data_IF_993651789388
#
_entry.id   IF_993651789388
#
_cell.length_a   1.000
_cell.length_b   1.000
_cell.length_c   1.000
_cell.angle_alpha   90.00
_cell.angle_beta   90.00
_cell.angle_gamma   90.00
#
_symmetry.space_group_name_H-M   'P 1'
#
loop_
_entity.id
_entity.type
_entity.pdbx_description
1 polymer ?
#
# COMPACT_ATOMS: atom_id res chain seq x y z
N UNK A 1 -57.82 29.89 -36.84
CA UNK A 1 -56.83 29.15 -36.20
C UNK A 1 -56.56 27.65 -36.13
N UNK A 2 -55.58 27.28 -37.29
CA UNK A 2 -55.61 26.27 -37.01
C UNK A 2 -54.61 25.44 -35.39
N UNK A 3 -55.15 24.67 -35.01
CA UNK A 3 -54.03 23.75 -33.64
C UNK A 3 -53.26 22.89 -34.56
N UNK A 4 -51.91 23.20 -34.48
CA UNK A 4 -50.90 22.39 -34.63
C UNK A 4 -50.56 21.36 -33.78
N UNK A 5 -50.97 19.44 -33.57
CA UNK A 5 -50.50 18.73 -32.96
C UNK A 5 -49.28 18.81 -32.63
N UNK A 6 -48.16 18.83 -31.42
CA UNK A 6 -47.37 18.67 -31.14
C UNK A 6 -47.03 17.09 -31.65
N UNK A 7 -45.69 17.31 -32.44
CA UNK A 7 -44.58 16.21 -32.92
C UNK A 7 -44.17 15.49 -31.85
N UNK A 8 -44.36 14.25 -31.49
CA UNK A 8 -43.68 13.83 -30.58
C UNK A 8 -42.32 13.28 -31.64
N UNK A 9 -41.20 14.15 -31.26
CA UNK A 9 -40.11 13.50 -31.93
C UNK A 9 -39.38 12.35 -31.23
N UNK A 10 -39.21 10.99 -31.89
CA UNK A 10 -38.71 10.14 -31.20
C UNK A 10 -37.45 10.31 -29.96
N UNK A 11 -37.83 9.45 -29.10
CA UNK A 11 -36.35 9.95 -28.41
C UNK A 11 -35.25 9.41 -28.81
N UNK A 12 -34.17 9.76 -29.01
CA UNK A 12 -32.90 9.52 -29.74
C UNK A 12 -32.30 8.08 -28.99
N UNK A 13 -32.20 7.39 -29.83
CA UNK A 13 -31.78 6.08 -28.76
C UNK A 13 -30.71 6.34 -27.79
N UNK A 14 -30.95 6.43 -26.20
CA UNK A 14 -29.91 6.27 -25.30
C UNK A 14 -28.89 5.99 -26.00
N UNK A 15 -28.07 6.39 -26.41
CA UNK A 15 -26.57 5.98 -26.46
C UNK A 15 -25.97 4.64 -24.93
N UNK A 16 -25.87 3.62 -26.19
CA UNK A 16 -25.08 2.41 -24.93
C UNK A 16 -23.87 2.87 -24.08
N UNK A 17 -24.43 2.68 -22.73
CA UNK A 17 -23.73 3.35 -21.88
C UNK A 17 -22.75 3.02 -21.37
N UNK A 18 -22.32 1.52 -21.98
CA UNK A 18 -20.90 0.79 -21.90
C UNK A 18 -19.95 1.52 -23.29
N UNK A 19 -20.07 2.45 -24.71
CA UNK A 19 -19.65 2.25 -25.49
C UNK A 19 -18.17 2.36 -25.53
N UNK A 20 -17.08 1.92 -25.72
CA UNK A 20 -15.91 2.28 -26.05
C UNK A 20 -15.28 1.25 -24.66
N UNK A 21 -16.07 0.70 -24.39
CA UNK A 21 -15.29 -0.77 -23.13
C UNK A 21 -15.02 -1.92 -23.70
N UNK A 22 -14.25 -2.57 -23.70
CA UNK A 22 -14.37 -4.18 -23.82
C UNK A 22 -15.06 -5.26 -22.90
N UNK A 23 -15.97 -5.89 -23.73
CA UNK A 23 -17.03 -6.67 -23.60
C UNK A 23 -16.29 -8.07 -23.23
N UNK A 24 -17.13 -8.70 -22.56
CA UNK A 24 -17.13 -10.22 -22.28
C UNK A 24 -18.36 -11.34 -22.06
N UNK A 25 -17.94 -12.51 -22.32
CA UNK A 25 -19.55 -13.02 -21.51
C UNK A 25 -19.05 -13.75 -20.35
N UNK A 26 -19.94 -13.75 -19.65
CA UNK A 26 -19.55 -13.90 -17.70
C UNK A 26 -19.08 -15.40 -18.12
N UNK A 27 -19.55 -16.48 -19.08
CA UNK A 27 -19.90 -17.93 -18.77
C UNK A 27 -18.22 -18.45 -19.78
N UNK A 28 -18.07 -17.14 -20.34
CA UNK A 28 -16.50 -17.21 -21.16
C UNK A 28 -15.19 -17.53 -19.81
N UNK A 29 -15.39 -17.22 -18.46
CA UNK A 29 -14.65 -17.38 -17.54
C UNK A 29 -14.91 -18.64 -16.85
N UNK A 30 -13.87 -20.05 -16.83
CA UNK A 30 -13.77 -20.98 -16.25
C UNK A 30 -13.66 -20.79 -14.82
N UNK A 31 -13.52 -22.01 -14.07
CA UNK A 31 -12.15 -22.21 -12.80
C UNK A 31 -13.45 -21.44 -12.24
N UNK A 32 -14.03 -20.49 -11.96
CA UNK A 32 -14.82 -19.46 -10.63
C UNK A 32 -14.90 -19.94 -9.18
N UNK A 33 -13.50 -19.20 -8.88
CA UNK A 33 -13.52 -19.53 -7.19
C UNK A 33 -14.15 -18.29 -6.32
N UNK A 34 -14.56 -17.67 -5.45
CA UNK A 34 -15.01 -16.60 -4.67
C UNK A 34 -13.75 -17.04 -3.66
N UNK A 35 -13.28 -15.58 -4.03
CA UNK A 35 -12.32 -15.01 -2.97
C UNK A 35 -12.48 -14.33 -2.07
N UNK A 36 -13.79 -13.69 -2.22
CA UNK A 36 -14.38 -12.15 -0.90
C UNK A 36 -15.89 -12.05 -1.10
N UNK A 37 -16.12 -11.88 0.49
CA UNK A 37 -17.44 -10.90 -0.20
C UNK A 37 -17.05 -9.52 0.45
N UNK A 38 -16.93 -8.44 0.07
CA UNK A 38 -16.65 -7.02 0.04
C UNK A 38 -17.92 -6.33 0.24
N UNK A 39 -17.90 -5.39 0.76
CA UNK A 39 -18.95 -3.98 1.04
C UNK A 39 -19.35 -3.64 -0.67
N UNK A 40 -19.22 -3.97 -1.45
CA UNK A 40 -19.40 -3.87 -2.75
C UNK A 40 -19.99 -4.94 -3.67
N UNK A 41 -19.74 -6.28 -2.99
CA UNK A 41 -20.48 -7.45 -3.49
C UNK A 41 -19.29 -8.83 -3.83
N UNK A 42 -19.39 -10.00 -4.57
CA UNK A 42 -18.82 -10.79 -4.49
C UNK A 42 -17.65 -10.37 -5.65
N UNK A 43 -16.28 -11.04 -4.65
CA UNK A 43 -15.21 -11.22 -5.89
C UNK A 43 -14.69 -12.35 -6.05
N UNK A 44 -14.49 -12.77 -7.26
CA UNK A 44 -14.33 -14.25 -7.90
C UNK A 44 -13.17 -14.19 -8.75
N UNK A 45 -12.31 -15.17 -8.07
CA UNK A 45 -10.92 -15.54 -9.11
C UNK A 45 -12.20 -16.49 -10.16
N UNK A 46 -11.40 -16.17 -11.54
CA UNK A 46 -11.27 -17.29 -12.89
C UNK A 46 -10.52 -17.20 -13.60
N UNK A 47 -10.55 -18.02 -14.68
CA UNK A 47 -9.56 -18.13 -15.67
C UNK A 47 -10.50 -17.94 -17.25
N UNK A 48 -10.00 -16.49 -17.97
CA UNK A 48 -10.75 -16.35 -19.09
C UNK A 48 -9.65 -16.12 -20.46
N UNK A 49 -10.18 -16.64 -21.09
CA UNK A 49 -9.91 -17.29 -22.75
C UNK A 49 -10.45 -15.90 -23.34
N UNK A 50 -9.77 -14.88 -24.21
CA UNK A 50 -10.18 -14.13 -25.02
C UNK A 50 -10.61 -14.40 -26.20
N UNK A 51 -12.17 -14.12 -26.90
CA UNK A 51 -11.83 -14.16 -28.58
C UNK A 51 -10.45 -14.22 -29.03
N UNK A 52 -10.11 -15.24 -30.03
CA UNK A 52 -9.12 -15.41 -30.58
C UNK A 52 -8.14 -14.97 -30.50
N UNK A 53 -7.58 -15.27 -28.57
CA UNK A 53 -6.29 -15.76 -28.00
C UNK A 53 -6.50 -17.04 -27.64
N UNK A 54 -4.60 -17.54 -28.12
CA UNK A 54 -4.47 -18.10 -28.29
C UNK A 54 -4.67 -19.27 -26.40
N UNK A 55 -3.87 -18.45 -25.65
CA UNK A 55 -3.96 -18.72 -23.98
C UNK A 55 -5.15 -18.31 -22.99
N UNK A 56 -5.57 -18.68 -22.31
CA UNK A 56 -6.60 -18.18 -21.08
C UNK A 56 -5.54 -17.55 -19.78
N UNK A 57 -6.03 -16.49 -19.10
CA UNK A 57 -4.97 -16.19 -18.35
C UNK A 57 -6.07 -15.98 -17.47
N UNK A 58 -5.24 -15.86 -16.21
CA UNK A 58 -6.44 -15.48 -14.17
C UNK A 58 -6.78 -14.18 -14.48
N UNK A 59 -7.90 -14.30 -13.90
CA UNK A 59 -8.63 -12.69 -13.83
C UNK A 59 -9.04 -12.52 -12.32
N UNK A 60 -9.51 -11.82 -12.18
CA UNK A 60 -10.33 -11.24 -11.17
C UNK A 60 -11.85 -10.82 -11.57
N UNK A 61 -12.84 -11.09 -11.23
CA UNK A 61 -14.58 -10.45 -11.38
C UNK A 61 -15.11 -9.97 -9.98
N UNK A 62 -15.27 -8.87 -10.36
CA UNK A 62 -15.95 -8.32 -9.11
C UNK A 62 -17.47 -7.76 -9.82
N UNK A 63 -18.99 -8.34 -8.96
CA UNK A 63 -20.19 -8.41 -9.14
C UNK A 63 -20.72 -7.81 -8.19
N UNK A 64 -21.86 -6.95 -8.78
CA UNK A 64 -22.02 -5.86 -7.46
C UNK A 64 -22.73 -7.01 -6.95
N UNK A 65 -22.99 -6.28 -5.44
CA UNK A 65 -24.36 -7.07 -4.38
C UNK A 65 -25.84 -6.65 -4.69
N UNK A 66 -25.82 -5.76 -4.80
CA UNK A 66 -27.56 -5.30 -4.91
C UNK A 66 -27.72 -4.30 -6.09
N UNK A 67 -28.20 -4.58 -7.39
CA UNK A 67 -28.76 -4.26 -8.76
C UNK A 67 -30.38 -3.48 -8.34
N UNK A 68 -30.36 -2.19 -8.07
CA UNK A 68 -31.72 -1.33 -7.86
C UNK A 68 -31.54 -0.13 -9.20
N UNK A 69 -32.62 0.35 -9.22
CA UNK A 69 -32.70 1.01 -9.79
C UNK A 69 -31.78 1.58 -10.90
N UNK A 70 -31.00 2.53 -11.24
CA UNK A 70 -30.40 3.13 -12.01
C UNK A 70 -28.77 2.87 -11.94
N UNK A 71 -28.89 1.59 -11.52
CA UNK A 71 -27.29 1.22 -11.44
C UNK A 71 -26.75 0.28 -12.60
N UNK A 72 -26.87 0.52 -13.43
CA UNK A 72 -26.56 0.41 -14.76
C UNK A 72 -25.62 1.52 -15.18
N UNK A 73 -26.31 2.50 -15.29
CA UNK A 73 -25.55 4.22 -15.54
C UNK A 73 -24.36 4.15 -14.16
N UNK A 74 -24.62 4.26 -13.16
CA UNK A 74 -23.47 4.07 -12.38
C UNK A 74 -22.11 3.09 -12.67
N UNK A 75 -22.89 1.65 -12.61
CA UNK A 75 -21.51 1.30 -13.05
C UNK A 75 -21.09 1.34 -14.38
N UNK A 76 -21.78 1.80 -15.56
CA UNK A 76 -21.05 2.16 -16.53
C UNK A 76 -20.06 3.60 -16.23
N UNK A 77 -20.35 4.45 -15.63
CA UNK A 77 -19.58 5.50 -14.80
C UNK A 77 -18.42 4.69 -15.00
N UNK A 78 -18.59 4.02 -13.72
CA UNK A 78 -17.29 3.34 -12.91
C UNK A 78 -16.24 2.02 -13.76
N UNK A 79 -17.26 1.72 -14.64
CA UNK A 79 -16.02 0.94 -15.85
C UNK A 79 -15.66 2.00 -16.53
N UNK A 80 -16.15 3.41 -16.65
CA UNK A 80 -15.12 4.19 -18.11
C UNK A 80 -14.34 4.49 -17.23
N UNK A 81 -14.59 5.33 -15.36
CA UNK A 81 -13.86 5.59 -14.99
C UNK A 81 -12.32 4.97 -14.96
N UNK A 82 -12.49 3.35 -14.85
CA UNK A 82 -11.29 2.59 -14.50
C UNK A 82 -10.39 2.22 -15.86
N UNK A 83 -11.35 2.13 -16.93
CA UNK A 83 -10.63 2.17 -18.02
C UNK A 83 -9.86 3.59 -18.44
N UNK A 84 -9.97 4.18 -18.11
CA UNK A 84 -9.58 5.75 -18.61
C UNK A 84 -8.27 5.91 -17.68
N UNK A 85 -7.84 4.82 -16.44
CA UNK A 85 -6.86 4.86 -15.67
C UNK A 85 -6.10 3.07 -16.34
N UNK A 86 -6.05 2.92 -16.77
CA UNK A 86 -5.35 1.56 -17.16
C UNK A 86 -4.15 1.84 -18.33
N UNK A 87 -3.21 0.87 -17.74
CA UNK A 87 -2.03 1.08 -18.56
C UNK A 87 -0.56 1.24 -17.08
N UNK A 88 -0.69 2.32 -15.98
CA UNK A 88 -0.03 2.61 -15.13
C UNK A 88 0.48 0.95 -14.35
N UNK A 89 1.59 1.10 -13.76
CA UNK A 89 2.14 -0.19 -13.20
C UNK A 89 1.81 -0.75 -12.18
N UNK A 90 1.31 0.68 -11.30
CA UNK A 90 0.89 0.72 -9.75
C UNK A 90 -0.68 1.48 -9.83
N UNK A 91 -1.53 0.66 -11.00
CA UNK A 91 -2.79 0.90 -10.80
C UNK A 91 -3.41 -0.66 -11.07
N UNK A 92 -4.59 -1.35 -10.74
CA UNK A 92 -4.88 -2.18 -11.32
C UNK A 92 -5.52 -1.84 -12.22
N UNK A 93 -4.98 -3.03 -13.34
CA UNK A 93 -5.46 -3.13 -14.90
C UNK A 93 -6.96 -3.60 -14.77
N UNK A 94 -7.84 -2.56 -15.53
CA UNK A 94 -9.14 -2.97 -15.62
C UNK A 94 -9.23 -3.58 -17.02
N UNK A 95 -9.70 -4.83 -17.12
CA UNK A 95 -9.51 -5.60 -18.83
C UNK A 95 -11.14 -5.67 -19.41
N UNK A 96 -12.42 -5.94 -18.98
CA UNK A 96 -13.58 -5.80 -19.91
C UNK A 96 -14.63 -5.78 -18.57
N UNK A 97 -16.14 -5.84 -19.06
CA UNK A 97 -17.13 -5.53 -18.73
C UNK A 97 -18.23 -6.70 -19.07
N UNK A 98 -18.86 -7.12 -17.87
CA UNK A 98 -20.10 -7.86 -18.40
C UNK A 98 -20.78 -7.19 -18.05
N UNK A 99 -22.55 -7.45 -18.63
CA UNK A 99 -24.01 -6.48 -18.70
C UNK A 99 -24.83 -7.91 -17.77
N UNK A 100 -24.43 -9.32 -18.30
CA UNK A 100 -24.91 -10.41 -17.88
C UNK A 100 -24.72 -11.29 -17.29
N UNK A 101 -24.55 -11.82 -15.93
CA UNK A 101 -25.28 -10.78 -14.83
C UNK A 101 -23.60 -9.11 -14.94
N UNK A 102 -23.89 -7.63 -14.38
CA UNK A 102 -22.87 -6.96 -14.40
C UNK A 102 -21.91 -7.44 -13.61
N UNK A 103 -20.30 -7.44 -14.19
CA UNK A 103 -19.42 -7.73 -13.79
C UNK A 103 -18.09 -6.82 -14.15
N UNK A 104 -17.18 -6.41 -13.12
CA UNK A 104 -15.71 -6.41 -13.44
C UNK A 104 -14.98 -6.85 -13.78
N UNK A 105 -14.09 -7.09 -14.70
CA UNK A 105 -13.20 -7.73 -14.92
C UNK A 105 -11.88 -7.21 -14.74
N UNK A 106 -10.80 -7.81 -13.85
CA UNK A 106 -9.38 -6.91 -13.51
C UNK A 106 -8.42 -7.72 -13.78
N UNK A 107 -7.32 -7.60 -13.95
CA UNK A 107 -5.87 -8.48 -13.75
C UNK A 107 -5.94 -9.48 -12.23
N UNK A 108 -5.74 -10.58 -12.52
CA UNK A 108 -5.23 -10.93 -11.08
C UNK A 108 -4.18 -11.00 -10.92
N UNK A 109 -3.78 -10.55 -9.37
CA UNK A 109 -2.47 -10.19 -8.92
C UNK A 109 -2.36 -10.53 -7.59
N UNK A 110 -1.03 -11.22 -7.67
CA UNK A 110 0.08 -11.76 -6.01
C UNK A 110 0.70 -11.69 -6.40
N UNK A 111 1.03 -12.09 -4.66
CA UNK A 111 2.41 -12.19 -3.96
C UNK A 111 2.62 -13.94 -3.40
N UNK A 112 3.01 -14.66 -4.72
CA UNK A 112 3.49 -15.98 -4.28
C UNK A 112 4.90 -15.88 -3.09
N UNK A 113 4.68 -17.00 -2.33
CA UNK A 113 6.00 -17.21 -1.40
C UNK A 113 7.09 -18.33 -2.21
N UNK A 114 6.47 -19.14 -3.21
CA UNK A 114 7.12 -20.32 -3.56
C UNK A 114 8.42 -19.85 -3.55
N UNK A 115 9.05 -18.78 -3.92
CA UNK A 115 10.34 -18.55 -3.91
C UNK A 115 11.26 -18.74 -3.20
N UNK A 116 10.65 -18.61 -1.56
CA UNK A 116 10.74 -18.85 -0.92
C UNK A 116 10.55 -20.05 0.59
N UNK A 117 10.25 -21.13 0.00
CA UNK A 117 10.13 -22.46 0.38
C UNK A 117 8.58 -22.76 1.12
N UNK A 118 7.65 -21.65 0.74
CA UNK A 118 6.67 -21.60 1.31
C UNK A 118 5.37 -21.69 0.02
N UNK A 119 4.57 -22.08 0.74
CA UNK A 119 3.48 -22.75 -0.89
C UNK A 119 1.79 -21.69 -0.79
N UNK A 120 2.48 -20.62 0.28
CA UNK A 120 1.42 -19.58 0.90
C UNK A 120 1.11 -18.38 -0.71
N UNK A 121 0.08 -17.54 -1.06
CA UNK A 121 -0.46 -17.03 -1.67
C UNK A 121 -1.28 -15.97 -1.33
N UNK A 122 -0.80 -14.48 -1.25
CA UNK A 122 -1.51 -13.44 -1.01
C UNK A 122 -2.12 -12.10 -1.83
N UNK A 123 -2.75 -11.72 -1.96
CA UNK A 123 -3.34 -10.86 -2.59
C UNK A 123 -3.42 -9.04 -2.23
N UNK A 124 -3.35 -9.09 -0.59
CA UNK A 124 -3.54 -7.69 -0.51
C UNK A 124 -2.19 -7.55 0.27
N UNK A 125 -1.71 -6.17 0.37
CA UNK A 125 -0.67 -5.92 1.40
C UNK A 125 -1.28 -6.03 2.70
N UNK A 126 -2.03 -6.13 3.42
CA UNK A 126 -2.74 -6.30 4.54
C UNK A 126 -2.39 -7.93 4.99
N UNK A 127 -2.67 -8.91 4.21
CA UNK A 127 -2.44 -10.35 4.21
C UNK A 127 -1.40 -10.47 4.00
N UNK A 128 -0.38 -9.33 2.99
CA UNK A 128 1.08 -10.14 2.83
C UNK A 128 2.12 -9.36 4.37
N UNK A 129 1.80 -8.21 4.88
CA UNK A 129 2.36 -7.67 6.05
C UNK A 129 1.94 -8.46 7.18
N UNK A 130 1.13 -9.23 7.49
CA UNK A 130 0.47 -10.42 8.38
C UNK A 130 1.29 -11.61 8.39
N UNK A 131 1.40 -12.18 6.71
CA UNK A 131 2.08 -13.30 6.71
C UNK A 131 3.60 -12.92 7.32
N UNK A 132 4.35 -12.36 6.67
CA UNK A 132 5.83 -11.94 6.89
C UNK A 132 6.00 -11.78 8.33
N UNK A 133 5.17 -10.81 8.92
CA UNK A 133 5.16 -10.85 10.25
C UNK A 133 5.24 -11.89 11.22
N UNK A 134 4.04 -13.04 10.44
CA UNK A 134 4.12 -14.07 11.45
C UNK A 134 5.07 -15.32 10.76
N UNK A 135 5.52 -15.61 10.04
CA UNK A 135 6.39 -16.73 9.54
C UNK A 135 7.78 -16.23 9.21
N UNK A 136 8.15 -14.98 9.18
CA UNK A 136 9.63 -14.58 8.79
C UNK A 136 10.40 -14.26 10.04
N UNK A 137 10.24 -14.57 11.29
CA UNK A 137 11.11 -13.85 12.36
C UNK A 137 11.24 -12.34 12.51
N UNK A 138 10.01 -11.74 12.53
CA UNK A 138 9.84 -10.70 12.63
C UNK A 138 10.62 -9.75 11.64
N UNK A 139 9.90 -10.06 10.15
CA UNK A 139 10.08 -9.81 8.63
C UNK A 139 12.06 -9.75 8.53
N UNK A 140 12.35 -10.67 8.91
CA UNK A 140 13.93 -10.74 8.46
C UNK A 140 14.03 -11.53 6.85
N UNK A 141 14.94 -10.63 6.23
CA UNK A 141 14.91 -10.77 4.86
C UNK A 141 14.35 -10.03 4.06
N UNK A 142 12.93 -9.38 4.68
CA UNK A 142 11.78 -8.33 3.92
C UNK A 142 12.20 -7.28 4.04
N UNK A 143 12.70 -6.72 4.92
CA UNK A 143 13.35 -5.21 5.35
C UNK A 143 13.31 -3.99 3.90
N UNK A 144 13.95 -4.55 3.04
CA UNK A 144 14.16 -4.23 1.99
C UNK A 144 12.93 -3.30 1.04
N UNK A 145 11.81 -4.90 1.08
CA UNK A 145 10.44 -4.22 0.56
C UNK A 145 9.74 -3.32 0.88
N UNK A 146 9.72 -2.87 1.97
CA UNK A 146 9.09 -1.58 2.37
C UNK A 146 9.44 -0.58 2.05
N UNK A 147 10.45 -0.21 1.72
CA UNK A 147 10.46 1.33 1.05
C UNK A 147 9.67 1.32 -0.63
N UNK A 148 9.85 -0.21 -1.27
CA UNK A 148 9.61 -0.29 -2.36
C UNK A 148 8.24 -0.39 -2.38
N UNK A 149 7.68 -0.79 -1.42
CA UNK A 149 6.30 -0.88 -1.04
C UNK A 149 5.43 0.68 -1.54
N UNK A 150 6.24 1.43 -0.18
CA UNK A 150 5.83 2.73 -0.09
C UNK A 150 6.01 3.53 -1.32
N UNK A 151 6.94 3.21 -2.10
CA UNK A 151 6.77 4.28 -3.41
C UNK A 151 6.28 3.43 -4.63
N UNK A 152 5.59 2.49 -4.55
CA UNK A 152 4.69 2.02 -5.35
C UNK A 152 4.01 2.52 -5.24
N UNK A 153 3.05 2.71 -4.08
CA UNK A 153 1.95 3.50 -3.56
C UNK A 153 1.75 4.68 -3.93
N UNK A 154 2.95 5.30 -3.63
CA UNK A 154 3.34 6.73 -4.13
C UNK A 154 2.83 7.15 -5.47
N UNK A 155 3.52 6.16 -6.37
CA UNK A 155 3.82 6.18 -7.90
C UNK A 155 2.36 6.03 -8.56
N UNK A 156 1.72 5.06 -7.56
CA UNK A 156 0.15 4.84 -8.04
C UNK A 156 -0.77 5.99 -7.89
N UNK A 157 -0.73 6.52 -6.62
CA UNK A 157 -1.45 7.77 -5.84
C UNK A 157 -0.94 9.08 -6.51
N UNK A 158 0.08 9.52 -7.21
CA UNK A 158 0.78 10.38 -8.37
C UNK A 158 -0.61 10.32 -9.06
N UNK A 159 -0.11 9.33 -9.91
CA UNK A 159 -0.85 8.90 -11.43
C UNK A 159 -2.44 9.46 -11.23
N UNK A 160 -3.21 8.59 -10.28
CA UNK A 160 -4.46 9.03 -10.03
C UNK A 160 -4.90 10.39 -9.67
N UNK A 161 -3.60 11.11 -9.04
CA UNK A 161 -4.02 12.87 -8.43
C UNK A 161 -3.83 13.24 -9.70
N UNK A 162 -2.90 13.40 -10.75
CA UNK A 162 -2.47 13.48 -12.08
C UNK A 162 -3.86 13.72 -13.04
N UNK A 163 -4.63 12.72 -12.71
CA UNK A 163 -5.56 12.23 -13.80
C UNK A 163 -6.94 12.75 -12.62
N UNK A 164 -6.86 13.41 -11.78
CA UNK A 164 -8.06 14.23 -10.85
C UNK A 164 -9.08 13.22 -10.22
N UNK A 165 -8.47 11.94 -9.82
CA UNK A 165 -8.78 11.05 -9.14
C UNK A 165 -8.37 10.98 -8.13
N UNK A 166 -9.19 10.95 -6.97
CA UNK A 166 -9.52 10.47 -5.58
C UNK A 166 -9.71 9.42 -5.10
N UNK A 167 -8.53 8.10 -4.68
CA UNK A 167 -8.94 7.15 -3.42
C UNK A 167 -10.35 7.07 -2.44
N UNK A 168 -9.67 8.17 -1.43
CA UNK A 168 -10.79 8.25 -0.30
C UNK A 168 -10.70 7.09 0.39
N UNK A 169 -10.45 5.53 0.12
CA UNK A 169 -10.19 4.55 0.76
C UNK A 169 -9.30 3.96 0.95
N UNK A 170 -8.22 4.60 0.95
CA UNK A 170 -6.95 3.98 1.01
C UNK A 170 -6.35 3.32 1.97
N UNK A 171 -5.90 2.03 1.91
CA UNK A 171 -6.09 1.03 3.24
C UNK A 171 -5.17 -0.05 2.27
N UNK A 172 -4.62 -0.97 3.33
CA UNK A 172 -3.25 -1.92 3.22
C UNK A 172 -4.28 -3.00 2.20
N UNK A 173 -5.32 -3.26 2.66
CA UNK A 173 -6.66 -4.14 2.15
C UNK A 173 -6.82 -3.81 0.07
N UNK A 174 -6.72 -2.41 0.08
CA UNK A 174 -7.21 -2.34 -1.23
C UNK A 174 -5.67 -1.82 -2.35
N UNK A 175 -4.89 -2.09 -1.56
CA UNK A 175 -3.07 -2.57 -2.24
C UNK A 175 -3.22 -3.65 -2.31
N UNK A 176 -2.94 -3.76 -3.62
CA UNK A 176 -2.62 -5.67 -4.20
C UNK A 176 -0.95 -5.63 -4.42
N UNK A 177 -0.27 -6.41 -3.97
CA UNK A 177 0.84 -6.92 -3.89
C UNK A 177 1.02 -8.59 -5.35
N UNK A 178 2.59 -7.84 -5.87
CA UNK A 178 2.70 -8.87 -6.81
C UNK A 178 4.43 -9.00 -6.57
N UNK A 179 4.33 -10.36 -7.06
CA UNK A 179 6.11 -11.12 -7.52
C UNK A 179 6.10 -11.82 -8.89
N UNK A 180 4.97 -12.12 -9.32
CA UNK A 180 4.33 -12.28 -10.69
C UNK A 180 5.16 -12.14 -11.90
N UNK A 181 6.44 -10.94 -11.57
CA UNK A 181 7.55 -10.78 -12.74
C UNK A 181 8.62 -11.53 -12.35
N UNK A 182 9.01 -11.90 -11.45
CA UNK A 182 9.87 -13.02 -11.27
C UNK A 182 9.83 -14.27 -10.63
N UNK A 183 8.31 -14.68 -9.94
CA UNK A 183 7.74 -15.95 -10.15
C UNK A 183 8.36 -17.53 -10.94
N UNK A 184 8.78 -17.23 -12.06
CA UNK A 184 9.29 -18.24 -12.61
C UNK A 184 10.73 -18.09 -12.63
N UNK A 185 11.49 -17.43 -12.47
CA UNK A 185 12.97 -17.20 -12.16
C UNK A 185 13.74 -18.04 -11.07
N UNK A 186 14.87 -18.06 -11.63
CA UNK A 186 15.45 -19.23 -10.58
C UNK A 186 17.00 -18.97 -9.87
N UNK A 187 17.96 -19.31 -9.70
CA UNK A 187 18.81 -18.82 -9.33
C UNK A 187 19.56 -17.84 -9.05
N UNK A 188 20.52 -17.20 -9.85
CA UNK A 188 21.20 -15.02 -9.84
C UNK A 188 19.90 -14.58 -10.28
N UNK A 189 19.04 -15.07 -11.03
CA UNK A 189 18.42 -13.87 -11.99
C UNK A 189 16.95 -13.88 -10.88
N UNK A 190 17.14 -14.88 -10.54
CA UNK A 190 15.55 -14.76 -9.06
C UNK A 190 16.48 -13.51 -7.79
N UNK A 191 17.73 -14.15 -7.41
CA UNK A 191 18.48 -13.04 -6.44
C UNK A 191 18.53 -11.41 -6.91
N UNK A 192 18.56 -11.80 -8.28
CA UNK A 192 18.88 -10.16 -8.70
C UNK A 192 17.66 -9.39 -8.69
N UNK A 193 16.28 -10.06 -9.04
CA UNK A 193 14.99 -9.53 -9.32
C UNK A 193 14.72 -9.29 -7.66
N UNK A 194 14.67 -10.01 -6.86
CA UNK A 194 14.03 -10.13 -5.01
C UNK A 194 14.73 -8.65 -4.69
N UNK A 195 16.07 -8.61 -5.26
CA UNK A 195 17.33 -7.12 -4.45
C UNK A 195 16.83 -6.00 -5.29
N UNK A 196 16.63 -6.02 -6.47
CA UNK A 196 17.01 -5.14 -7.32
C UNK A 196 14.69 -4.35 -7.51
N UNK A 197 13.94 -5.24 -7.31
CA UNK A 197 12.60 -5.09 -7.50
C UNK A 197 11.72 -6.08 -6.81
N UNK A 198 12.14 -6.36 -5.71
CA UNK A 198 11.15 -7.17 -4.71
C UNK A 198 9.71 -7.65 -4.75
N UNK A 199 9.18 -6.45 -5.04
CA UNK A 199 7.31 -6.34 -5.19
C UNK A 199 7.17 -5.27 -6.25
N UNK A 200 5.85 -5.77 -6.69
CA UNK A 200 4.95 -4.58 -7.21
C UNK A 200 3.69 -4.46 -6.63
N UNK A 201 3.24 -3.31 -6.04
CA UNK A 201 1.86 -2.63 -5.64
C UNK A 201 1.45 -2.23 -6.34
N UNK A 202 -0.01 -2.35 -6.63
CA UNK A 202 -1.38 -2.06 -7.22
C UNK A 202 -2.35 -1.39 -6.45
N UNK A 203 -2.64 -0.37 -6.86
CA UNK A 203 -3.67 0.62 -6.00
C UNK A 203 -4.84 0.20 -6.78
N UNK A 204 -6.25 -0.58 -5.93
CA UNK A 204 -7.50 -1.14 -6.17
C UNK A 204 -8.11 -0.22 -5.87
N UNK A 205 -9.56 -0.88 -6.50
CA UNK A 205 -10.77 0.17 -5.40
C UNK A 205 -10.32 1.64 -5.25
N UNK A 206 -10.37 2.13 -6.36
CA UNK A 206 -10.28 3.82 -6.09
C UNK A 206 -11.62 4.65 -6.74
N UNK A 207 -11.82 5.80 -6.87
CA UNK A 207 -13.15 5.62 -7.40
C UNK A 207 -14.71 5.90 -6.41
N UNK A 208 -14.23 4.98 -5.56
CA UNK A 208 -15.25 4.29 -4.58
C UNK A 208 -15.96 5.37 -4.19
N UNK A 209 -15.67 6.77 -4.02
CA UNK A 209 -16.88 7.81 -3.68
C UNK A 209 -17.73 8.41 -4.76
N UNK A 210 -17.66 7.76 -6.08
CA UNK A 210 -18.55 8.67 -6.96
C UNK A 210 -19.58 8.14 -7.27
N UNK A 211 -20.85 7.29 -6.67
CA UNK A 211 -21.92 7.52 -7.12
C UNK A 211 -22.93 8.45 -6.29
N UNK A 212 -22.08 9.75 -5.86
CA UNK A 212 -22.64 11.10 -5.49
C UNK A 212 -22.62 12.40 -6.08
N UNK A 213 -22.02 12.07 -7.31
CA UNK A 213 -21.32 13.58 -8.01
C UNK A 213 -22.94 14.15 -8.46
N UNK A 214 -23.67 14.38 -7.51
CA UNK A 214 -24.92 14.92 -7.56
C UNK A 214 -25.42 14.75 -6.52
N UNK A 215 -25.23 16.42 -5.86
CA UNK A 215 -25.63 16.82 -4.34
C UNK A 215 -24.42 17.08 -3.69
N UNK A 216 -23.63 18.01 -3.50
CA UNK A 216 -22.43 18.38 -3.06
C UNK A 216 -22.32 17.90 -1.22
N UNK A 217 -23.86 17.86 -1.22
CA UNK A 217 -23.82 17.64 0.89
C UNK A 217 -24.84 16.23 1.33
N UNK A 218 -24.28 15.30 0.45
CA UNK A 218 -24.63 13.25 0.07
C UNK A 218 -23.04 12.97 0.50
N UNK A 219 -22.24 13.37 0.25
CA UNK A 219 -20.83 12.66 0.24
C UNK A 219 -20.00 12.28 1.48
N UNK A 220 -21.12 12.84 2.64
CA UNK A 220 -20.59 12.76 3.74
C UNK A 220 -21.23 11.80 4.74
N UNK A 221 -22.74 11.59 4.28
CA UNK A 221 -23.63 10.72 4.83
C UNK A 221 -23.65 9.64 4.29
N UNK A 222 -22.70 8.98 2.99
CA UNK A 222 -23.16 7.55 2.22
C UNK A 222 -22.30 6.63 3.18
N UNK A 223 -22.40 5.84 3.90
CA UNK A 223 -22.52 4.44 4.28
C UNK A 223 -20.69 4.45 5.26
N UNK A 224 -21.30 4.48 6.29
CA UNK A 224 -20.62 4.19 7.87
C UNK A 224 -21.35 2.80 7.79
N UNK A 225 -21.20 2.16 6.53
CA UNK A 225 -21.82 0.74 6.71
C UNK A 225 -20.43 -0.03 6.05
N UNK A 226 -19.66 -0.80 6.78
CA UNK A 226 -19.23 -2.01 7.00
C UNK A 226 -17.64 -1.76 8.31
N UNK A 227 -18.41 -1.42 9.60
CA UNK A 227 -17.13 -1.35 10.22
C UNK A 227 -16.32 -2.86 10.47
N UNK A 228 -15.74 -2.92 9.59
CA UNK A 228 -14.33 -3.67 9.65
C UNK A 228 -13.50 -2.94 10.77
N UNK A 229 -13.18 -2.89 11.82
CA UNK A 229 -12.65 -2.19 12.79
C UNK A 229 -11.29 -1.29 12.39
N UNK A 230 -10.70 -1.41 11.46
CA UNK A 230 -9.70 -0.55 10.76
C UNK A 230 -9.65 0.15 9.82
N UNK A 231 -10.76 0.45 9.46
CA UNK A 231 -10.73 1.47 7.79
C UNK A 231 -10.90 2.93 8.77
N UNK A 232 -11.71 2.98 10.17
CA UNK A 232 -11.68 4.74 10.38
C UNK A 232 -10.32 5.04 10.34
N UNK A 233 -9.11 4.29 10.72
CA UNK A 233 -7.76 4.67 11.05
C UNK A 233 -7.22 5.48 10.24
N UNK A 234 -7.52 4.67 9.02
CA UNK A 234 -6.80 5.59 8.17
C UNK A 234 -7.57 7.04 7.01
N UNK A 235 -8.62 7.17 7.88
CA UNK A 235 -8.99 8.70 8.00
C UNK A 235 -8.49 9.93 8.35
N UNK A 236 -8.75 11.03 7.37
CA UNK A 236 -8.13 11.69 7.89
C UNK A 236 -9.21 12.56 8.82
N UNK A 237 -8.69 13.21 9.80
CA UNK A 237 -9.49 13.85 10.97
C UNK A 237 -10.69 14.50 10.59
N UNK A 238 -10.14 15.76 9.36
CA UNK A 238 -11.08 16.97 8.43
C UNK A 238 -11.88 15.97 8.04
N UNK A 239 -11.93 14.87 7.76
CA UNK A 239 -13.19 13.64 7.12
C UNK A 239 -13.83 13.24 8.30
N UNK A 240 -13.59 12.70 9.18
CA UNK A 240 -13.98 11.95 10.21
C UNK A 240 -14.69 12.84 11.50
N UNK A 241 -14.18 14.30 11.69
CA UNK A 241 -14.69 14.38 12.62
C UNK A 241 -15.61 15.89 12.14
N UNK A 242 -17.15 15.81 12.47
CA UNK A 242 -17.87 16.28 12.31
C UNK A 242 -18.11 17.86 12.06
N UNK A 243 -17.23 18.25 13.50
CA UNK A 243 -16.96 19.54 14.15
C UNK A 243 -15.71 19.83 12.46
N UNK A 244 -14.89 19.15 12.00
CA UNK A 244 -14.00 19.39 11.20
C UNK A 244 -14.29 19.66 9.74
N UNK A 245 -15.79 18.99 9.61
CA UNK A 245 -16.13 18.46 8.18
C UNK A 245 -15.83 19.95 7.09
N UNK A 246 -15.97 20.00 6.18
CA UNK A 246 -15.87 21.02 5.11
C UNK A 246 -17.28 20.80 4.78
N UNK A 247 -17.69 22.20 4.11
CA UNK A 247 -19.42 22.27 3.45
C UNK A 247 -19.30 22.10 2.36
N UNK A 248 -18.09 21.76 1.66
CA UNK A 248 -17.88 21.69 0.23
C UNK A 248 -16.20 21.30 0.27
N UNK A 249 -15.80 20.12 -0.14
CA UNK A 249 -14.42 19.72 -0.42
C UNK A 249 -13.58 20.28 -1.74
N UNK A 250 -12.85 20.91 -2.08
CA UNK A 250 -11.82 21.42 -3.45
C UNK A 250 -11.43 19.67 -3.80
N UNK A 251 -11.26 19.95 -4.85
CA UNK A 251 -10.12 18.56 -5.39
C UNK A 251 -8.99 18.30 -4.61
N UNK A 252 -8.28 19.29 -4.57
CA UNK A 252 -7.07 19.47 -3.72
C UNK A 252 -7.20 19.05 -2.26
N UNK A 253 -8.00 19.61 -1.40
CA UNK A 253 -8.40 19.12 -0.41
C UNK A 253 -8.70 17.17 -0.10
N UNK A 254 -9.57 16.53 -1.24
CA UNK A 254 -9.48 15.32 -1.17
C UNK A 254 -8.22 14.55 -1.87
N UNK A 255 -7.71 15.14 -2.47
CA UNK A 255 -6.08 14.70 -2.92
C UNK A 255 -5.05 14.70 -0.96
N UNK A 256 -5.83 15.54 -0.33
CA UNK A 256 -4.69 15.52 0.85
C UNK A 256 -5.24 14.69 2.03
N UNK A 257 -6.56 14.52 1.60
CA UNK A 257 -7.19 13.50 2.38
C UNK A 257 -6.44 12.11 2.05
N UNK A 258 -6.25 11.62 1.11
CA UNK A 258 -5.60 10.41 0.23
C UNK A 258 -4.01 10.40 0.54
N UNK A 259 -3.56 12.04 0.75
CA UNK A 259 -2.59 12.09 1.84
C UNK A 259 -2.00 11.11 2.74
N UNK A 260 -2.94 12.11 3.48
CA UNK A 260 -3.06 11.27 5.40
C UNK A 260 -3.05 9.89 5.05
N UNK A 261 -4.18 8.95 4.50
CA UNK A 261 -4.31 8.07 4.03
C UNK A 261 -3.16 7.25 4.27
N UNK A 262 -2.54 7.61 3.02
CA UNK A 262 -1.22 7.42 2.23
C UNK A 262 -0.10 7.22 3.91
N UNK A 263 -0.29 8.49 4.37
CA UNK A 263 1.20 8.24 6.02
C UNK A 263 0.40 7.75 7.00
N UNK A 264 -0.78 7.48 6.84
CA UNK A 264 -1.19 5.75 7.40
C UNK A 264 -0.86 4.15 7.10
N UNK A 265 -1.39 4.22 6.04
CA UNK A 265 -0.18 2.86 5.47
C UNK A 265 0.95 3.17 5.85
N UNK A 266 1.94 4.67 5.63
CA UNK A 266 3.28 4.08 5.87
C UNK A 266 3.75 3.75 7.32
N UNK A 267 2.84 3.98 8.09
CA UNK A 267 3.04 3.80 9.58
C UNK A 267 2.63 1.98 9.70
N UNK A 268 1.44 1.28 9.47
CA UNK A 268 1.43 0.30 9.01
C UNK A 268 2.88 -0.72 8.45
N UNK A 269 3.09 -0.31 7.12
CA UNK A 269 4.67 -0.96 6.90
C UNK A 269 5.44 -0.76 7.52
N UNK A 270 5.90 -0.16 8.55
CA UNK A 270 7.23 -0.18 9.63
C UNK A 270 6.82 -0.39 10.87
N UNK A 271 5.17 -0.81 11.17
CA UNK A 271 5.18 -1.67 12.28
C UNK A 271 3.82 -2.99 11.76
N UNK A 272 4.12 -3.94 10.79
CA UNK A 272 3.65 -4.95 10.23
C UNK A 272 3.14 -6.27 11.59
N UNK A 273 3.70 -6.00 12.79
CA UNK A 273 2.11 -6.35 13.90
C UNK A 273 1.33 -6.13 14.39
N UNK A 274 1.13 -4.63 13.74
CA UNK A 274 -0.18 -3.90 13.81
C UNK A 274 -0.98 -4.24 12.96
N UNK A 275 -2.51 -4.64 13.45
CA UNK A 275 -3.46 -4.83 12.20
C UNK A 275 -4.03 -3.33 11.60
N UNK A 276 -3.89 -2.25 12.38
CA UNK A 276 -3.77 -1.22 11.85
C UNK A 276 -3.61 0.15 12.71
N UNK A 277 -3.45 1.19 12.66
CA UNK A 277 -3.17 2.41 12.71
C UNK A 277 -4.04 2.79 14.33
N UNK A 278 -3.51 3.09 15.41
CA UNK A 278 -4.24 3.64 16.75
C UNK A 278 -4.66 2.24 17.20
N UNK A 279 -4.14 1.25 17.39
CA UNK A 279 -4.85 -0.42 17.64
C UNK A 279 -4.16 -0.23 19.26
N UNK A 280 -3.40 0.52 19.55
CA UNK A 280 -2.70 0.25 20.85
C UNK A 280 -3.27 1.47 21.76
N UNK A 281 -3.25 2.10 20.93
CA UNK A 281 -4.15 3.85 21.76
C UNK A 281 -5.78 3.76 21.74
N UNK A 282 -6.71 2.43 20.96
CA UNK A 282 -7.39 2.31 20.69
C UNK A 282 -8.14 1.24 22.12
N UNK A 283 -6.90 0.46 22.53
CA UNK A 283 -6.95 -0.65 23.40
C UNK A 283 -6.91 0.27 24.79
N UNK A 284 -6.07 1.38 25.12
CA UNK A 284 -5.77 2.10 26.29
C UNK A 284 -7.39 2.95 26.61
N UNK A 285 -7.42 3.83 25.50
CA UNK A 285 -8.96 4.52 25.77
C UNK A 285 -9.87 3.74 26.12
N UNK A 286 -10.30 2.33 25.35
CA UNK A 286 -11.52 1.43 25.29
C UNK A 286 -11.04 0.92 26.78
N UNK A 287 -9.84 0.49 27.39
CA UNK A 287 -10.10 -0.03 29.01
C UNK A 287 -10.04 0.84 29.99
N UNK A 288 -10.17 2.62 30.08
CA UNK A 288 -10.23 3.55 30.48
C UNK A 288 -11.89 3.67 30.33
N UNK A 289 -12.10 3.88 29.29
CA UNK A 289 -14.12 3.89 28.94
C UNK A 289 -14.63 2.30 28.25
N UNK A 290 -15.05 1.69 28.62
CA UNK A 290 -15.11 0.05 28.13
C UNK A 290 -16.65 -0.02 27.23
N UNK A 291 -17.54 1.19 27.94
CA UNK A 291 -18.82 1.30 27.28
C UNK A 291 -18.58 2.64 26.14
N UNK A 292 -17.39 3.48 25.49
CA UNK A 292 -17.03 3.73 24.04
C UNK A 292 -16.89 3.03 23.21
N UNK A 293 -17.74 3.59 22.06
CA UNK A 293 -17.67 2.91 20.30
C UNK A 293 -16.17 3.29 20.43
N UNK A 294 -15.36 2.21 19.60
CA UNK A 294 -14.23 2.07 18.28
C UNK A 294 -14.35 3.70 17.68
N UNK A 295 -15.43 3.50 17.49
CA UNK A 295 -15.36 5.04 16.54
C UNK A 295 -15.22 6.11 17.46
N UNK A 296 -15.82 6.24 18.65
CA UNK A 296 -15.83 7.58 19.06
C UNK A 296 -14.65 7.53 20.16
N UNK A 297 -14.06 6.54 19.94
CA UNK A 297 -12.68 6.32 21.04
C UNK A 297 -11.45 6.63 20.34
N UNK A 298 -11.69 6.80 18.43
CA UNK A 298 -10.95 7.51 17.42
C UNK A 298 -10.74 8.78 17.47
N UNK A 299 -12.01 9.02 17.60
CA UNK A 299 -12.45 10.83 17.68
C UNK A 299 -11.72 11.37 18.69
N UNK A 300 -11.83 10.45 19.87
CA UNK A 300 -10.95 11.70 21.38
C UNK A 300 -9.54 11.20 21.02
N UNK A 301 -8.90 10.35 20.76
CA UNK A 301 -7.58 10.82 20.08
C UNK A 301 -7.51 11.10 18.99
N UNK A 302 -7.70 11.53 17.88
CA UNK A 302 -7.74 12.99 16.90
C UNK A 302 -8.00 13.96 17.21
N UNK A 303 -9.22 14.27 17.98
CA UNK A 303 -8.79 15.35 18.87
C UNK A 303 -7.90 16.07 19.51
N UNK A 304 -6.97 15.29 20.32
CA UNK A 304 -6.40 15.17 21.18
C UNK A 304 -4.48 15.52 20.24
N UNK A 305 -4.93 15.84 18.82
CA UNK A 305 -3.79 15.21 17.95
C UNK A 305 -2.59 14.12 17.95
N UNK A 306 -3.14 13.17 18.80
CA UNK A 306 -2.20 12.23 19.27
C UNK A 306 -2.23 10.87 17.69
N UNK A 307 -0.66 10.91 17.44
CA UNK A 307 -0.34 9.76 16.56
C UNK A 307 -0.44 8.56 16.97
N UNK A 308 -0.50 7.67 16.08
CA UNK A 308 -0.20 6.11 16.53
C UNK A 308 1.34 6.19 16.89
N UNK A 309 1.18 5.12 17.81
CA UNK A 309 2.77 5.28 18.42
C UNK A 309 3.30 3.57 17.46
N UNK A 310 4.53 3.33 17.38
CA UNK A 310 5.49 2.57 16.70
C UNK A 310 5.41 1.56 17.95
N UNK A 311 5.41 0.37 17.43
CA UNK A 311 5.86 -1.06 18.85
C UNK A 311 7.27 -0.88 18.47
N UNK A 312 7.77 -1.56 19.78
CA UNK A 312 9.44 -1.68 19.97
C UNK A 312 10.39 -2.87 19.36
N UNK A 313 8.73 -3.76 18.57
CA UNK A 313 9.14 -5.22 17.91
C UNK A 313 10.44 -4.17 16.86
N UNK A 314 10.07 -3.69 16.19
CA UNK A 314 11.00 -3.22 14.52
C UNK A 314 11.41 -1.78 15.25
N UNK A 315 12.05 -1.68 16.23
CA UNK A 315 12.65 -0.11 16.79
C UNK A 315 14.02 -0.37 15.77
N UNK A 316 14.67 -1.38 15.54
CA UNK A 316 16.23 -1.36 14.83
C UNK A 316 15.84 -0.82 13.01
N UNK A 317 14.84 -1.41 12.65
CA UNK A 317 14.51 -1.68 11.30
C UNK A 317 14.04 -0.10 11.43
N UNK A 318 13.05 0.69 12.31
CA UNK A 318 12.65 1.86 12.20
C UNK A 318 13.78 2.90 12.22
N UNK A 319 14.47 2.53 12.97
CA UNK A 319 16.03 3.59 13.20
C UNK A 319 16.79 3.22 12.08
N UNK A 320 16.73 2.46 10.98
CA UNK A 320 17.82 2.24 10.12
C UNK A 320 17.32 2.19 8.82
N UNK A 321 16.72 1.12 7.91
CA UNK A 321 16.23 1.07 6.64
C UNK A 321 14.96 1.25 6.60
N UNK A 322 14.33 1.59 8.01
CA UNK A 322 12.45 2.11 7.47
C UNK A 322 12.75 3.58 8.19
N UNK A 323 13.57 3.97 7.98
CA UNK A 323 13.96 5.50 9.18
C UNK A 323 13.18 6.63 8.04
N UNK A 324 13.27 6.67 6.76
CA UNK A 324 12.77 7.08 5.44
C UNK A 324 11.52 7.43 5.61
N UNK A 325 10.94 6.05 5.66
CA UNK A 325 9.65 5.80 5.50
C UNK A 325 8.63 6.33 6.91
N UNK A 326 9.48 6.04 7.80
CA UNK A 326 8.79 6.67 9.66
C UNK A 326 8.74 7.99 9.29
N UNK A 327 9.84 8.59 8.77
CA UNK A 327 9.66 10.11 8.63
C UNK A 327 8.87 11.16 7.61
N UNK A 328 8.64 10.20 6.66
CA UNK A 328 7.85 10.17 5.19
C UNK A 328 5.74 10.09 6.24
N UNK A 329 6.16 9.28 6.53
CA UNK A 329 4.52 9.28 7.95
C UNK A 329 4.29 10.22 8.78
N UNK A 330 5.06 10.77 9.50
CA UNK A 330 5.07 11.75 10.29
C UNK A 330 4.73 13.00 9.25
N UNK A 331 5.34 13.36 8.03
CA UNK A 331 4.98 14.64 7.14
C UNK A 331 3.80 14.41 6.50
N UNK A 332 3.10 12.97 6.53
CA UNK A 332 1.62 13.19 5.51
C UNK A 332 0.68 12.90 6.80
N UNK A 333 0.71 12.49 7.95
CA UNK A 333 -0.09 12.71 9.09
C UNK A 333 0.38 14.07 10.08
N UNK A 334 0.86 14.92 9.88
CA UNK A 334 0.53 16.63 10.41
C UNK A 334 -0.69 16.81 10.25
N UNK A 335 -0.97 17.14 11.90
CA UNK A 335 -2.81 17.92 11.78
C UNK A 335 -2.37 18.46 11.60
N UNK A 336 -1.79 19.75 11.37
CA UNK A 336 -1.78 21.28 10.66
C UNK A 336 -1.42 21.40 9.37
N UNK A 337 -2.60 21.52 8.29
CA UNK A 337 -2.95 20.81 7.14
C UNK A 337 -2.08 21.85 6.33
N UNK A 338 -1.81 22.81 7.04
CA UNK A 338 -0.81 24.05 6.24
C UNK A 338 0.71 23.45 6.25
N UNK A 339 1.27 22.56 7.25
CA UNK A 339 2.35 21.78 7.33
C UNK A 339 2.25 20.69 6.58
N UNK A 340 0.89 19.66 6.34
CA UNK A 340 0.94 18.59 5.59
C UNK A 340 1.70 18.32 4.47
N UNK A 341 2.33 17.37 4.85
CA UNK A 341 3.23 17.08 2.57
C UNK A 341 1.42 16.38 2.03
N UNK A 342 1.22 17.22 1.31
CA UNK A 342 0.08 16.12 0.31
C UNK A 342 0.66 16.24 -1.51
N UNK A 343 1.98 16.60 -1.38
CA UNK A 343 2.90 16.15 -3.08
C UNK A 343 3.30 14.88 -3.22
N UNK A 344 2.77 13.90 -3.83
CA UNK A 344 3.37 12.18 -3.86
C UNK A 344 4.94 12.02 -4.04
N UNK A 345 4.85 13.10 -5.66
CA UNK A 345 6.50 13.41 -5.88
C UNK A 345 7.77 13.65 -5.07
N UNK A 346 6.97 14.30 -3.68
CA UNK A 346 7.86 14.92 -2.63
C UNK A 346 8.01 13.09 -2.05
N UNK A 347 7.17 12.12 -1.43
CA UNK A 347 7.64 11.06 -1.31
C UNK A 347 8.44 10.31 -2.11
N UNK A 348 8.48 10.02 -3.52
CA UNK A 348 8.81 9.32 -4.30
C UNK A 348 10.21 9.96 -4.35
N UNK A 349 10.18 11.09 -4.44
CA UNK A 349 11.63 11.32 -4.51
C UNK A 349 12.82 11.21 -3.10
N UNK A 350 11.93 11.37 -2.37
CA UNK A 350 12.82 10.75 -0.99
C UNK A 350 12.96 9.48 -1.06
N UNK A 351 12.37 8.44 -0.96
CA UNK A 351 12.54 7.32 -1.54
C UNK A 351 13.32 6.50 -2.30
N UNK A 352 13.52 7.15 -3.09
CA UNK A 352 14.36 6.87 -4.20
C UNK A 352 16.09 7.23 -4.07
N UNK A 353 16.21 8.63 -3.61
CA UNK A 353 17.66 8.46 -2.32
C UNK A 353 17.91 7.40 -1.31
N UNK A 354 17.14 6.81 -1.11
CA UNK A 354 17.21 5.73 0.16
C UNK A 354 17.29 3.99 -0.63
N UNK A 355 16.89 4.21 -2.01
CA UNK A 355 17.25 2.51 -2.56
C UNK A 355 18.57 2.08 -2.19
N UNK A 356 19.09 1.14 -1.64
CA UNK A 356 20.53 0.92 -1.41
C UNK A 356 21.00 1.01 -3.00
N UNK A 357 21.85 1.74 -3.20
CA UNK A 357 22.97 1.34 -4.17
C UNK A 357 23.36 -0.09 -4.00
N UNK A 358 23.68 -0.71 -5.11
CA UNK A 358 24.04 -2.15 -5.44
C UNK A 358 25.58 -1.67 -4.69
N UNK A 359 25.92 -1.62 -3.10
CA UNK A 359 27.14 -2.14 -2.76
C UNK A 359 26.87 -3.52 -2.42
N UNK A 360 27.40 -4.08 -3.65
CA UNK A 360 28.44 -5.24 -3.65
C UNK A 360 28.43 -5.60 -2.21
N UNK A 361 27.97 -6.62 -1.96
CA UNK A 361 28.62 -7.32 0.12
C UNK A 361 30.03 -7.24 0.00
N UNK A 362 30.50 -6.21 0.10
CA UNK A 362 31.87 -6.48 0.15
C UNK A 362 32.01 -7.15 1.81
N UNK A 363 32.52 -8.19 1.64
CA UNK A 363 32.61 -9.05 2.79
C UNK A 363 34.18 -9.06 3.25
N UNK A 364 33.77 -8.24 4.31
CA UNK A 364 34.81 -7.34 5.12
C UNK A 364 36.34 -8.87 5.29
N UNK A 365 37.09 -8.80 5.06
CA UNK A 365 38.15 -9.80 4.97
C UNK A 365 38.36 -10.12 6.38
N UNK A 366 37.84 -9.52 7.50
CA UNK A 366 37.84 -9.50 9.22
C UNK A 366 36.79 -8.95 9.58
N UNK A 367 35.49 -10.26 9.94
CA UNK A 367 34.45 -9.96 11.06
C UNK A 367 35.01 -9.30 12.04
N UNK A 368 34.25 -8.34 12.60
CA UNK A 368 34.50 -7.37 13.67
C UNK A 368 34.97 -8.00 15.14
N UNK A 369 34.19 -9.17 15.22
CA UNK A 369 34.24 -10.19 16.00
C UNK A 369 35.67 -11.40 16.45
N UNK A 370 36.28 -10.98 14.72
CA UNK A 370 37.67 -11.96 14.95
C UNK A 370 38.56 -11.27 15.49
N UNK A 371 38.62 -9.82 14.77
CA UNK A 371 39.64 -8.83 15.38
C UNK A 371 39.86 -8.90 16.54
N UNK A 372 38.32 -8.51 17.92
CA UNK A 372 38.56 -8.54 19.31
C UNK A 372 38.49 -9.68 19.80
N UNK A 373 38.30 -11.11 19.32
CA UNK A 373 38.87 -12.20 19.80
C UNK A 373 40.50 -12.72 19.88
N UNK A 374 40.81 -12.38 18.47
CA UNK A 374 42.21 -12.31 18.25
C UNK A 374 42.92 -11.25 19.64
N UNK A 375 42.40 -10.03 19.68
CA UNK A 375 43.11 -9.24 20.85
C UNK A 375 42.70 -9.49 22.25
N UNK A 376 41.20 -10.03 22.11
CA UNK A 376 41.14 -11.02 23.71
C UNK A 376 41.72 -12.50 24.51
N UNK A 377 42.34 -13.16 23.10
CA UNK A 377 42.94 -14.32 23.39
C UNK A 377 44.71 -13.56 23.68
N UNK A 378 45.17 -13.10 22.56
CA UNK A 378 46.66 -12.47 22.97
C UNK A 378 46.50 -11.72 24.59
N UNK A 379 45.73 -11.42 24.94
CA UNK A 379 45.32 -10.54 26.27
C UNK A 379 45.16 -11.20 27.55
N UNK A 380 44.57 -12.53 27.51
CA UNK A 380 44.49 -13.15 27.83
C UNK A 380 45.54 -14.76 28.03
N UNK A 381 46.77 -14.09 27.30
CA UNK A 381 48.35 -15.17 27.22
C UNK A 381 49.09 -13.72 27.72
N UNK A 382 48.96 -12.80 27.55
CA UNK A 382 50.14 -11.54 28.26
C UNK A 382 49.62 -11.77 29.78
N UNK A 383 47.82 -12.01 30.58
CA UNK A 383 47.66 -11.51 31.74
C UNK A 383 48.26 -13.14 32.67
N UNK A 384 48.34 -14.71 31.75
CA UNK A 384 48.88 -15.75 31.94
C UNK A 384 50.10 -16.01 32.40
N UNK A 385 51.19 -14.85 31.76
CA UNK A 385 52.47 -14.71 31.61
C UNK A 385 52.88 -14.15 32.40
N UNK A 386 51.84 -13.24 33.51
CA UNK A 386 52.06 -12.46 34.54
C UNK A 386 52.68 -11.75 34.45
N UNK A 387 52.89 -10.76 33.42
CA UNK A 387 53.37 -9.45 32.70
C UNK A 387 52.08 -7.97 33.44
N UNK A 388 52.81 -7.37 34.51
CA UNK A 388 52.00 -6.08 34.91
C UNK A 388 52.14 -5.26 34.08
N UNK A 389 51.46 -5.02 32.80
CA UNK A 389 51.79 -3.74 31.88
C UNK A 389 50.35 -2.75 32.11
N UNK A 390 50.68 -1.50 32.54
CA UNK A 390 49.32 -0.17 32.88
C UNK A 390 48.52 -0.36 31.51
N UNK A 391 47.08 0.03 31.50
CA UNK A 391 46.17 0.08 30.69
C UNK A 391 46.29 1.16 29.68
N UNK A 392 47.60 2.21 29.92
CA UNK A 392 47.87 2.97 28.77
C UNK A 392 48.29 2.91 27.54
N UNK A 393 49.02 1.44 27.62
CA UNK A 393 49.78 1.25 26.00
C UNK A 393 49.19 -0.11 25.00
N UNK A 394 47.65 0.03 25.37
CA UNK A 394 46.51 -0.68 24.74
C UNK A 394 46.05 0.65 23.55
N UNK A 395 46.61 1.41 22.87
CA UNK A 395 46.04 2.13 21.92
C UNK A 395 45.42 1.01 21.36
N UNK A 396 43.93 0.94 20.97
CA UNK A 396 43.55 0.24 19.11
C UNK A 396 44.21 0.33 18.03
N UNK A 397 44.74 -0.21 17.90
CA UNK A 397 45.31 0.24 16.55
C UNK A 397 43.95 -0.22 15.69
N UNK A 398 43.13 0.75 16.10
CA UNK A 398 42.08 1.08 14.83
C UNK A 398 42.78 1.86 13.56
N UNK A 399 43.72 0.76 12.59
CA UNK A 399 44.13 0.90 11.23
C UNK A 399 42.36 1.23 10.52
N UNK A 400 42.44 2.70 10.39
CA UNK A 400 41.15 3.61 10.11
C UNK A 400 40.78 3.14 8.89
N UNK A 401 41.25 1.81 8.09
CA UNK A 401 41.29 1.32 6.88
C UNK A 401 40.04 1.09 6.91
N UNK A 402 38.98 0.59 7.54
CA UNK A 402 37.66 0.23 7.22
C UNK A 402 36.92 1.15 7.68
N UNK A 403 36.84 2.48 8.65
CA UNK A 403 36.08 3.79 8.53
C UNK A 403 36.48 4.53 7.27
N UNK A 404 37.65 4.54 6.51
CA UNK A 404 38.17 5.04 5.46
C UNK A 404 37.15 4.51 3.85
N UNK A 405 37.65 3.06 4.07
CA UNK A 405 36.67 2.59 2.85
C UNK A 405 35.08 2.91 2.56
N UNK A 406 34.48 2.83 3.67
CA UNK A 406 32.95 3.67 3.78
C UNK A 406 32.76 4.98 3.43
N UNK A 407 34.50 5.70 3.40
CA UNK A 407 34.17 7.19 3.01
C UNK A 407 34.84 7.50 1.64
N UNK A 408 35.22 6.56 1.06
CA UNK A 408 36.03 6.87 -0.31
C UNK A 408 35.39 6.10 -1.05
N UNK A 409 34.13 5.58 -0.74
CA UNK A 409 33.40 4.72 -1.45
C UNK A 409 32.25 5.63 -2.50
N UNK A 410 31.46 6.60 -1.46
CA UNK A 410 31.05 8.04 -1.80
C UNK A 410 31.73 9.06 -2.26
N UNK A 411 32.47 9.51 -2.73
CA UNK A 411 33.13 9.83 -3.30
C UNK A 411 33.27 10.03 -4.85
N UNK A 412 33.88 8.83 -5.17
CA UNK A 412 34.17 8.43 -6.51
C UNK A 412 32.60 8.40 -7.16
N UNK A 413 31.48 8.18 -6.55
CA UNK A 413 30.25 8.81 -7.21
C UNK A 413 29.06 9.75 -7.14
N UNK A 414 30.02 11.25 -7.64
CA UNK A 414 29.47 12.39 -8.01
C UNK A 414 30.22 12.58 -9.63
#
# INVERSE_FOLDING_TARGET
MSFKVPRHKPKRPESDPFSGLQRFQFDDVTDQKQIDIGSYGLVKYGRYKPCGQPLSHDVVLKLPRDVTGNYEKEFAKEAKLLNSVKGHPNIVSFEAVSVNPFALMTEYVKFSFEPFEDQTSVSSLADFLSHVHSQYHVFSGFEHVVPAIAKDVANGLKYLHDNNIVHRDLKPANILVSNQHYTHMHGDELEFMWNYKPVVCKIADFGEGRSAIIQTQTLISSKVQTLDRGSPAYMAPEIFLPELQPQEATLEQLKAVDAWAYGMVLFVLVNPALRYPFQEELIKERSSNPFRSVEDSLKVILRRCQRPQCTSIYEVQQATVWNTVLSLHESYTEFDISKRKSSMEDAISNLEGSLPLLCENINLPVSQATALEAQDYELAKKVSAGVSSSLSDMAVLNDATNACVFLALIVQAF
#
